data_IF_386937387464
#
_entry.id   IF_386937387464
#
_cell.length_a   1.000
_cell.length_b   1.000
_cell.length_c   1.000
_cell.angle_alpha   90.00
_cell.angle_beta   90.00
_cell.angle_gamma   90.00
#
_symmetry.space_group_name_H-M   'P 1'
#
loop_
_entity.id
_entity.type
_entity.pdbx_description
1 polymer ?
#
# COMPACT_ATOMS: atom_id res chain seq x y z
N UNK A 1 -11.28 -17.06 -42.22
CA UNK A 1 -11.15 -15.82 -41.79
C UNK A 1 -9.58 -15.92 -40.64
N UNK A 2 -8.73 -15.10 -41.16
CA UNK A 2 -7.34 -15.24 -40.78
C UNK A 2 -7.30 -14.49 -39.55
N UNK A 3 -6.72 -15.10 -38.55
CA UNK A 3 -5.77 -14.70 -37.12
C UNK A 3 -5.32 -13.47 -37.37
N UNK A 4 -5.03 -12.62 -36.89
CA UNK A 4 -4.37 -11.04 -37.05
C UNK A 4 -3.44 -11.69 -35.57
N UNK A 5 -2.25 -12.00 -36.00
CA UNK A 5 -1.28 -11.88 -35.08
C UNK A 5 -0.93 -10.42 -34.76
N UNK A 6 -0.74 -10.71 -32.61
CA UNK A 6 -0.19 -8.86 -32.50
C UNK A 6 1.16 -8.77 -32.59
N UNK A 7 1.38 -7.84 -33.64
CA UNK A 7 2.48 -7.41 -34.05
C UNK A 7 3.14 -6.38 -32.63
N UNK A 8 3.93 -7.21 -31.83
CA UNK A 8 5.23 -6.82 -31.20
C UNK A 8 5.79 -5.42 -31.60
N UNK A 9 6.15 -4.82 -31.57
CA UNK A 9 6.92 -3.30 -31.98
C UNK A 9 7.94 -3.83 -31.69
N UNK A 10 9.12 -4.17 -32.00
CA UNK A 10 10.61 -4.65 -31.44
C UNK A 10 11.32 -3.37 -32.16
N UNK A 11 12.17 -2.47 -31.23
CA UNK A 11 12.98 -1.16 -31.52
C UNK A 11 13.99 -2.27 -32.03
N UNK A 12 15.16 -2.04 -33.09
CA UNK A 12 15.83 -2.48 -34.16
C UNK A 12 16.95 -1.39 -32.99
N UNK A 13 18.43 -1.69 -32.30
CA UNK A 13 19.60 -1.16 -32.65
C UNK A 13 20.37 -1.62 -33.48
N UNK A 14 21.25 -0.09 -34.02
CA UNK A 14 22.18 -0.33 -34.95
C UNK A 14 22.70 -1.20 -35.26
N UNK A 15 23.05 -2.45 -34.50
CA UNK A 15 24.06 -3.31 -35.07
C UNK A 15 24.35 -5.03 -35.25
N UNK A 16 22.72 -5.24 -35.55
CA UNK A 16 23.12 -5.85 -36.50
C UNK A 16 23.10 -7.43 -35.86
N UNK A 17 23.09 -7.45 -34.16
CA UNK A 17 22.59 -8.48 -33.31
C UNK A 17 21.29 -8.90 -33.79
N UNK A 18 20.87 -9.93 -33.59
CA UNK A 18 19.32 -10.16 -33.14
C UNK A 18 19.50 -10.53 -31.23
N UNK A 19 19.00 -9.60 -31.11
CA UNK A 19 18.82 -9.86 -29.15
C UNK A 19 18.26 -11.57 -29.04
N UNK A 20 19.14 -12.56 -28.99
CA UNK A 20 19.02 -13.30 -28.18
C UNK A 20 17.99 -12.65 -27.17
N UNK A 21 17.10 -13.13 -26.87
CA UNK A 21 16.13 -12.98 -25.59
C UNK A 21 16.94 -11.96 -24.45
N UNK A 22 16.05 -10.98 -24.47
CA UNK A 22 15.98 -9.89 -23.16
C UNK A 22 16.03 -10.82 -22.08
N UNK A 23 17.11 -11.32 -21.55
CA UNK A 23 17.09 -12.17 -20.27
C UNK A 23 16.68 -10.83 -19.08
N UNK A 24 15.35 -10.82 -19.03
CA UNK A 24 14.96 -10.90 -17.95
C UNK A 24 15.58 -11.35 -16.92
N UNK A 25 16.44 -10.22 -16.24
CA UNK A 25 17.52 -10.78 -15.47
C UNK A 25 16.36 -10.26 -14.17
N UNK A 26 15.45 -11.45 -14.06
CA UNK A 26 14.30 -12.03 -13.08
C UNK A 26 15.72 -12.68 -11.84
N UNK A 27 16.23 -11.85 -10.85
CA UNK A 27 17.00 -13.02 -10.12
C UNK A 27 16.13 -14.21 -9.46
N UNK A 28 16.50 -15.27 -10.45
CA UNK A 28 15.95 -16.55 -9.93
C UNK A 28 15.91 -17.37 -8.41
N UNK A 29 16.08 -16.40 -7.82
CA UNK A 29 16.54 -16.73 -6.57
C UNK A 29 15.95 -16.33 -5.08
N UNK A 30 15.52 -14.95 -5.41
CA UNK A 30 15.18 -14.21 -4.57
C UNK A 30 13.36 -13.82 -3.88
N UNK A 31 13.33 -13.80 -5.68
CA UNK A 31 11.34 -13.30 -5.84
C UNK A 31 10.49 -14.10 -5.22
N UNK A 32 11.06 -15.18 -5.14
CA UNK A 32 9.56 -16.57 -4.85
C UNK A 32 10.09 -16.80 -3.14
N UNK A 33 11.28 -17.33 -3.39
CA UNK A 33 11.68 -18.26 -2.02
C UNK A 33 11.32 -17.76 -1.10
N UNK A 34 12.09 -15.98 -0.31
CA UNK A 34 11.57 -15.95 0.64
C UNK A 34 10.69 -14.85 0.81
N UNK A 35 9.52 -14.26 -0.38
CA UNK A 35 8.55 -13.47 -0.22
C UNK A 35 7.47 -14.65 0.90
N UNK A 36 6.86 -13.23 1.87
CA UNK A 36 5.37 -13.83 2.76
C UNK A 36 4.46 -14.10 1.44
N UNK A 37 4.27 -15.33 2.07
CA UNK A 37 2.57 -15.71 0.94
C UNK A 37 1.48 -14.00 1.30
N UNK A 38 1.45 -13.89 -0.46
CA UNK A 38 0.52 -12.87 -0.40
C UNK A 38 1.56 -11.38 -0.56
N UNK A 39 3.01 -11.56 -0.52
CA UNK A 39 4.20 -10.27 -0.61
C UNK A 39 3.31 -9.48 -1.98
N UNK A 40 3.21 -10.13 -2.72
CA UNK A 40 3.06 -9.56 -4.23
C UNK A 40 1.38 -8.54 -4.06
N UNK A 41 0.03 -9.45 -3.92
CA UNK A 41 -0.73 -8.54 -3.10
C UNK A 41 -0.02 -7.12 -2.26
N UNK A 42 -0.30 -7.21 -1.20
CA UNK A 42 0.50 -6.06 -0.10
C UNK A 42 1.68 -5.49 -0.47
N UNK A 43 2.38 -5.77 -1.76
CA UNK A 43 3.49 -5.00 -2.16
C UNK A 43 2.40 -3.88 -3.27
N UNK A 44 1.73 -4.15 -4.15
CA UNK A 44 0.93 -3.34 -5.31
C UNK A 44 0.19 -2.56 -3.90
N UNK A 45 -0.44 -3.15 -2.87
CA UNK A 45 -1.67 -2.20 -2.02
C UNK A 45 -0.51 -1.06 -1.74
N UNK A 46 0.90 -1.40 -0.98
CA UNK A 46 1.63 -0.50 -0.53
C UNK A 46 2.07 0.71 -1.56
N UNK A 47 2.65 -0.21 -2.73
CA UNK A 47 2.71 1.16 -4.07
C UNK A 47 1.31 2.10 -4.40
N UNK A 48 0.15 1.43 -4.28
CA UNK A 48 -1.01 2.00 -4.60
C UNK A 48 -1.09 3.42 -3.33
N UNK A 49 -0.65 2.95 -2.29
CA UNK A 49 -0.65 3.96 -0.82
C UNK A 49 0.48 5.13 -0.90
N UNK A 50 1.05 4.89 -1.68
CA UNK A 50 2.69 5.77 -2.20
C UNK A 50 2.20 6.59 -3.31
N UNK A 51 1.58 6.27 -4.61
CA UNK A 51 0.95 6.96 -5.64
C UNK A 51 0.37 7.72 -5.46
N UNK A 52 -0.86 7.34 -4.63
CA UNK A 52 -1.95 8.19 -3.78
C UNK A 52 -1.29 9.75 -3.61
N UNK A 53 -0.96 8.94 -2.00
CA UNK A 53 0.10 10.00 -1.56
C UNK A 53 0.83 10.74 -2.40
N UNK A 54 1.72 10.70 -2.84
CA UNK A 54 2.43 11.44 -3.61
C UNK A 54 1.86 12.50 -4.48
N UNK A 55 0.93 11.86 -5.27
CA UNK A 55 -0.21 12.84 -6.11
C UNK A 55 -0.70 13.79 -5.72
N UNK A 56 -1.32 13.39 -3.98
CA UNK A 56 -1.99 14.54 -2.86
C UNK A 56 -0.69 15.68 -2.83
N UNK A 57 0.33 14.75 -2.08
CA UNK A 57 1.90 15.79 -2.08
C UNK A 57 1.47 17.13 -3.40
N UNK A 58 1.91 16.87 -4.83
CA UNK A 58 1.74 17.22 -5.58
C UNK A 58 0.99 18.43 -5.79
N UNK A 59 -0.60 17.98 -5.11
CA UNK A 59 -1.83 18.88 -5.35
C UNK A 59 -1.45 19.93 -4.02
N UNK A 60 -1.58 19.42 -2.49
CA UNK A 60 -0.66 20.27 -1.62
C UNK A 60 0.29 21.24 -1.58
N UNK A 61 1.03 20.63 -2.76
CA UNK A 61 2.16 21.84 -2.95
C UNK A 61 2.18 23.23 -3.35
N UNK A 62 0.78 23.16 -4.33
CA UNK A 62 0.40 24.14 -4.96
C UNK A 62 -0.47 25.02 -4.37
N UNK A 63 -0.43 24.94 -3.06
CA UNK A 63 -1.69 25.72 -1.87
C UNK A 63 -0.49 25.95 -0.90
N UNK A 64 0.99 25.96 -1.05
CA UNK A 64 1.89 25.56 0.13
C UNK A 64 1.70 24.93 1.47
N UNK A 65 1.22 23.82 1.07
CA UNK A 65 0.62 23.29 2.65
C UNK A 65 1.27 22.04 2.40
N UNK A 66 1.57 21.72 4.07
CA UNK A 66 2.58 20.68 4.35
C UNK A 66 2.54 19.15 3.88
N UNK A 67 3.44 18.64 3.79
CA UNK A 67 3.11 17.11 2.79
C UNK A 67 2.81 16.28 3.71
N UNK A 68 2.63 15.21 3.55
CA UNK A 68 2.10 14.05 4.35
C UNK A 68 2.92 13.13 4.05
N UNK A 69 3.53 12.45 5.13
CA UNK A 69 4.76 11.50 5.41
C UNK A 69 4.63 10.49 4.56
N UNK A 70 4.90 10.08 3.15
CA UNK A 70 5.07 9.10 2.31
C UNK A 70 5.99 7.94 2.94
N UNK A 71 7.14 8.51 3.63
CA UNK A 71 8.35 7.31 4.26
C UNK A 71 7.74 6.26 4.84
N UNK A 72 6.94 6.24 5.30
CA UNK A 72 5.76 5.10 6.13
C UNK A 72 5.83 3.71 5.29
N UNK A 73 4.73 4.22 3.86
CA UNK A 73 4.48 3.14 2.93
C UNK A 73 6.11 2.73 1.97
N UNK A 74 7.04 3.51 2.13
CA UNK A 74 8.21 2.91 1.19
C UNK A 74 8.69 1.86 2.63
N UNK A 75 8.97 2.27 3.70
CA UNK A 75 9.34 1.44 5.04
C UNK A 75 8.36 0.12 4.57
N UNK A 76 7.00 0.20 4.60
CA UNK A 76 6.20 -1.06 4.52
C UNK A 76 6.50 -1.56 3.72
N UNK A 77 6.54 -1.12 2.21
CA UNK A 77 7.25 -1.90 1.21
C UNK A 77 8.27 -2.59 1.22
N UNK A 78 8.94 -2.50 1.73
CA UNK A 78 10.42 -2.44 2.04
C UNK A 78 10.84 -3.92 3.05
N UNK A 79 9.91 -3.93 4.04
CA UNK A 79 9.33 -5.15 4.74
C UNK A 79 8.84 -6.54 4.20
N UNK A 80 7.73 -5.69 3.28
CA UNK A 80 6.86 -6.76 2.69
C UNK A 80 7.87 -7.54 1.67
N UNK A 81 9.28 -6.55 0.57
CA UNK A 81 9.85 -7.69 -0.21
C UNK A 81 11.10 -7.81 0.00
N UNK A 82 11.79 -7.31 1.47
CA UNK A 82 13.09 -7.74 1.52
C UNK A 82 12.88 -8.61 3.52
N UNK A 83 13.76 -9.92 3.06
CA UNK A 83 13.80 -11.02 4.18
C UNK A 83 14.55 -10.28 5.52
N UNK A 84 14.02 -9.95 6.44
CA UNK A 84 14.53 -9.19 7.92
C UNK A 84 14.83 -7.86 7.88
N UNK A 85 13.96 -6.89 7.12
CA UNK A 85 13.69 -5.93 7.31
C UNK A 85 12.11 -5.88 8.30
N UNK A 86 12.41 -5.58 9.55
CA UNK A 86 10.72 -5.89 10.62
C UNK A 86 10.14 -4.33 10.49
N UNK A 87 8.64 -4.46 10.17
CA UNK A 87 8.16 -3.37 10.51
C UNK A 87 7.38 -3.21 11.60
N UNK A 88 8.00 -2.25 12.50
CA UNK A 88 7.76 -2.08 14.30
C UNK A 88 6.27 -2.01 14.98
N UNK A 89 6.00 -1.60 15.77
CA UNK A 89 5.42 -1.46 16.47
C UNK A 89 4.83 0.35 16.02
N UNK A 90 6.47 0.99 16.18
CA UNK A 90 6.27 2.01 16.08
C UNK A 90 6.05 2.55 14.74
N UNK A 91 6.53 2.03 13.74
CA UNK A 91 6.23 1.99 12.29
C UNK A 91 5.08 1.84 12.50
N UNK A 92 3.83 0.90 12.92
CA UNK A 92 2.82 0.06 12.69
C UNK A 92 1.90 1.83 13.41
N UNK A 93 2.45 1.91 14.10
CA UNK A 93 1.70 3.33 14.96
C UNK A 93 2.07 4.54 13.70
N UNK A 94 2.99 4.95 13.35
CA UNK A 94 3.06 5.82 11.91
C UNK A 94 2.57 6.03 11.07
N UNK A 95 2.48 4.36 10.92
CA UNK A 95 1.16 3.79 9.44
C UNK A 95 -0.01 4.85 9.60
N UNK A 96 -0.81 4.23 10.83
CA UNK A 96 -2.26 4.05 11.14
C UNK A 96 -2.63 5.97 11.63
N UNK A 97 -1.26 6.60 11.76
CA UNK A 97 -1.10 8.06 12.11
C UNK A 97 -1.42 8.74 10.85
N UNK A 98 -0.90 8.41 9.88
CA UNK A 98 -0.58 8.79 8.14
C UNK A 98 -1.82 8.38 7.39
N UNK A 99 -2.39 7.06 7.81
CA UNK A 99 -3.67 6.68 7.53
C UNK A 99 -4.53 7.82 7.84
N UNK A 100 -5.13 7.89 9.21
CA UNK A 100 -5.58 9.24 9.78
C UNK A 100 -5.53 10.63 9.15
N UNK A 101 -4.79 10.98 8.63
CA UNK A 101 -4.23 12.43 8.19
C UNK A 101 -4.74 11.92 6.84
N UNK A 102 -4.45 11.24 6.21
CA UNK A 102 -5.40 10.55 4.77
C UNK A 102 -6.79 10.56 4.93
N UNK A 103 -7.04 9.99 5.61
CA UNK A 103 -8.89 10.07 5.89
C UNK A 103 -9.91 11.36 6.28
N UNK A 104 -9.21 12.07 7.15
CA UNK A 104 -9.67 13.45 6.82
C UNK A 104 -9.33 14.33 6.08
N UNK A 105 -8.54 14.49 5.38
CA UNK A 105 -8.85 14.66 3.48
C UNK A 105 -9.13 13.98 2.56
N UNK A 106 -9.82 12.77 2.77
CA UNK A 106 -10.35 11.86 1.85
C UNK A 106 -12.28 12.65 2.43
N UNK A 107 -12.56 12.35 3.86
CA UNK A 107 -14.10 13.11 4.14
C UNK A 107 -14.08 14.39 3.64
N UNK A 108 -13.17 15.23 3.91
CA UNK A 108 -13.32 16.71 2.82
C UNK A 108 -13.77 16.98 1.46
N UNK A 109 -12.61 15.66 0.71
CA UNK A 109 -13.15 15.75 -0.88
C UNK A 109 -14.54 14.78 -0.88
N UNK A 110 -14.95 14.20 -0.22
CA UNK A 110 -16.04 13.34 -0.52
C UNK A 110 -17.33 14.35 -0.81
N UNK A 111 -17.77 15.18 -0.07
CA UNK A 111 -18.38 16.34 -0.30
C UNK A 111 -18.13 17.02 -1.87
N UNK A 112 -17.34 16.83 -2.64
CA UNK A 112 -16.83 17.13 -3.58
C UNK A 112 -17.27 16.17 -4.75
N UNK A 113 -16.61 14.97 -4.44
CA UNK A 113 -16.68 13.72 -5.13
C UNK A 113 -16.74 12.14 -4.38
N UNK A 114 -17.42 11.19 -4.71
CA UNK A 114 -17.69 10.18 -3.91
C UNK A 114 -16.28 9.26 -3.98
N UNK A 115 -15.83 9.23 -4.87
CA UNK A 115 -14.69 8.50 -6.00
C UNK A 115 -13.42 8.77 -5.39
N UNK A 116 -13.36 10.44 -4.83
CA UNK A 116 -12.00 10.86 -3.90
C UNK A 116 -11.93 10.45 -2.88
N UNK A 117 -10.72 8.96 -2.87
CA UNK A 117 -10.59 8.39 -1.46
C UNK A 117 -8.85 8.48 -1.24
N UNK A 118 -7.80 8.73 -0.41
CA UNK A 118 -6.77 8.79 -0.44
C UNK A 118 -6.08 8.11 0.57
N UNK A 119 -7.03 7.29 1.45
CA UNK A 119 -6.70 6.22 2.75
C UNK A 119 -6.17 4.70 1.66
N UNK A 120 -5.27 4.56 2.43
CA UNK A 120 -4.95 2.52 2.19
C UNK A 120 -6.02 2.04 1.96
N UNK A 121 -6.02 0.90 1.21
CA UNK A 121 -7.09 0.03 1.43
C UNK A 121 -7.15 -1.21 2.79
N UNK A 122 -8.28 -1.58 3.45
CA UNK A 122 -8.75 -2.04 4.82
C UNK A 122 -7.46 -3.03 4.48
N UNK A 123 -7.75 -4.61 3.54
CA UNK A 123 -6.53 -5.00 3.40
C UNK A 123 -5.25 -4.75 3.79
N UNK A 124 -4.58 -3.80 3.76
CA UNK A 124 -3.35 -2.95 3.72
C UNK A 124 -3.32 -3.17 5.20
N UNK A 125 -4.16 -2.39 5.86
CA UNK A 125 -4.12 -1.96 7.49
C UNK A 125 -4.28 -3.09 8.18
N UNK A 126 -5.38 -4.77 7.35
CA UNK A 126 -5.26 -5.36 7.94
C UNK A 126 -3.83 -6.30 8.56
N UNK A 127 -3.11 -6.21 7.10
CA UNK A 127 -1.62 -6.84 7.06
C UNK A 127 -1.02 -6.25 7.85
N UNK A 128 -0.92 -4.84 7.86
CA UNK A 128 0.11 -4.12 9.03
C UNK A 128 -0.48 -4.78 10.41
N UNK A 129 -1.33 -4.77 10.96
CA UNK A 129 -2.19 -5.52 12.01
C UNK A 129 -1.67 -7.08 12.24
N UNK A 130 -1.09 -7.63 11.39
CA UNK A 130 -1.03 -9.41 11.32
C UNK A 130 -1.86 -10.08 11.27
N UNK A 131 -3.15 -9.06 10.30
CA UNK A 131 -4.54 -9.83 10.19
C UNK A 131 -4.71 -10.54 8.58
N UNK A 132 -4.63 -11.63 8.82
CA UNK A 132 -4.60 -11.62 7.10
C UNK A 132 -6.13 -12.51 7.20
N UNK A 133 -7.14 -11.76 7.21
CA UNK A 133 -8.56 -12.39 6.97
C UNK A 133 -9.17 -11.13 6.24
N UNK A 134 -10.46 -10.98 5.78
CA UNK A 134 -10.98 -10.64 4.95
C UNK A 134 -11.73 -9.54 5.94
N UNK A 135 -11.85 -7.59 6.07
CA UNK A 135 -12.10 -6.47 6.62
C UNK A 135 -13.29 -6.78 7.16
N UNK A 136 -13.78 -7.05 8.37
CA UNK A 136 -15.56 -7.21 9.00
C UNK A 136 -15.98 -5.58 9.03
N UNK A 137 -17.23 -5.50 9.52
CA UNK A 137 -17.70 -4.17 9.38
C UNK A 137 -17.36 -4.15 10.97
N UNK A 138 -16.74 -4.56 11.99
CA UNK A 138 -16.24 -4.66 13.38
C UNK A 138 -15.14 -4.21 13.22
N UNK A 139 -13.95 -4.35 12.34
CA UNK A 139 -13.58 -3.98 11.86
C UNK A 139 -13.05 -2.18 11.44
N UNK A 140 -14.09 -2.48 10.34
CA UNK A 140 -14.83 -1.26 9.93
C UNK A 140 -15.27 0.13 10.76
N UNK A 141 -15.77 -0.39 12.04
CA UNK A 141 -16.19 0.73 12.59
C UNK A 141 -14.92 0.80 14.08
N UNK A 142 -14.65 -0.19 14.10
CA UNK A 142 -13.15 0.35 14.85
C UNK A 142 -12.43 0.96 14.68
N UNK A 143 -11.40 1.06 13.02
CA UNK A 143 -11.52 2.06 12.24
C UNK A 143 -12.25 3.39 12.16
N UNK A 144 -13.22 3.66 11.77
CA UNK A 144 -13.52 4.74 11.69
C UNK A 144 -14.07 5.23 13.17
N UNK A 145 -14.08 4.80 13.99
CA UNK A 145 -13.85 5.57 15.27
C UNK A 145 -12.15 5.90 15.88
N UNK A 146 -11.47 5.44 15.86
CA UNK A 146 -9.76 5.67 15.75
C UNK A 146 -9.77 6.97 14.53
N UNK A 147 -9.78 7.03 13.24
CA UNK A 147 -9.70 7.43 12.13
C UNK A 147 -10.39 9.31 12.55
N UNK A 148 -11.76 8.89 13.25
CA UNK A 148 -12.72 10.13 13.88
C UNK A 148 -11.53 10.74 15.43
N UNK A 149 -10.45 10.46 15.85
CA UNK A 149 -10.24 10.67 16.84
C UNK A 149 -11.19 9.99 17.93
N UNK A 150 -12.12 9.14 18.42
CA UNK A 150 -13.01 9.13 19.29
C UNK A 150 -11.96 8.07 20.33
N UNK A 151 -11.17 7.24 19.67
CA UNK A 151 -10.39 6.47 20.22
C UNK A 151 -8.81 6.82 20.18
N UNK A 152 -7.78 6.56 21.00
CA UNK A 152 -6.27 6.54 20.59
C UNK A 152 -6.01 5.39 20.07
N UNK A 153 -4.76 5.42 19.77
CA UNK A 153 -4.01 4.49 19.03
C UNK A 153 -4.25 3.18 19.51
N UNK A 154 -3.28 3.56 21.21
CA UNK A 154 -3.51 2.34 22.05
C UNK A 154 -4.97 1.72 21.88
N UNK A 155 -5.68 2.63 22.65
CA UNK A 155 -7.13 1.52 22.28
C UNK A 155 -7.74 1.04 21.14
N UNK A 156 -7.51 1.71 20.15
CA UNK A 156 -7.57 0.83 18.63
C UNK A 156 -6.95 -0.75 18.32
N UNK A 157 -5.50 -0.60 19.28
CA UNK A 157 -5.18 -1.85 19.58
C UNK A 157 -5.48 -2.64 20.14
N UNK A 158 -5.66 -2.23 21.18
CA UNK A 158 -6.28 -3.34 22.54
C UNK A 158 -7.53 -4.11 22.14
N UNK A 159 -8.60 -3.13 21.61
CA UNK A 159 -9.71 -3.41 20.84
C UNK A 159 -9.87 -4.31 19.86
N UNK A 160 -9.30 -3.64 19.06
CA UNK A 160 -8.48 -5.07 17.78
C UNK A 160 -8.15 -6.14 18.45
N UNK A 161 -7.04 -6.59 19.26
CA UNK A 161 -6.77 -8.08 20.17
C UNK A 161 -8.14 -8.59 20.73
N UNK A 162 -8.99 -7.59 21.26
CA UNK A 162 -9.78 -8.03 21.79
C UNK A 162 -11.14 -8.78 20.97
N UNK A 163 -11.17 -8.63 19.80
CA UNK A 163 -12.08 -8.45 18.74
C UNK A 163 -11.39 -9.67 17.90
N UNK A 164 -10.25 -9.84 17.96
CA UNK A 164 -9.52 -11.01 16.70
C UNK A 164 -7.88 -11.36 17.72
N UNK A 165 -8.68 -12.42 18.86
CA UNK A 165 -7.31 -13.07 19.73
C UNK A 165 -6.73 -14.03 18.37
N UNK A 166 -5.44 -13.90 18.62
CA UNK A 166 -4.43 -14.33 17.94
C UNK A 166 -4.42 -15.95 19.01
N UNK A 167 -4.72 -17.14 17.92
CA UNK A 167 -4.67 -18.57 18.85
C UNK A 167 -3.15 -18.76 19.00
#
# INVERSE_FOLDING_TARGET
>A
MRVLERQTLTIKDRNGKTNEEFGTFIPVNDFGMHTQKDALKYSLLALDAIEVTNRLNLFLKEFDKKPIDTGIFYRLLASILESGKDFTEDDQKQYFEVAKQLYKFSDKFYYVHNDLYFTPDYELDCYVLGWFKDPTDEYANLNYSFMNDEITYTEFIQKFKEQHPTK
#
